data_IF_235933247057
#
_entry.id   IF_235933247057
#
_cell.length_a   1.000
_cell.length_b   1.000
_cell.length_c   1.000
_cell.angle_alpha   90.00
_cell.angle_beta   90.00
_cell.angle_gamma   90.00
#
_symmetry.space_group_name_H-M   'P 1'
#
loop_
_entity.id
_entity.type
_entity.pdbx_description
1 polymer ?
#
# COMPACT_ATOMS: atom_id res chain seq x y z
N UNK A 1 -19.89 8.35 -6.52
CA UNK A 1 -21.20 7.60 -6.64
C UNK A 1 -22.70 8.28 -6.53
N UNK A 2 -24.02 7.54 -7.42
CA UNK A 2 -25.10 8.18 -7.22
C UNK A 2 -25.92 7.91 -6.20
N UNK A 3 -25.81 8.71 -5.19
CA UNK A 3 -26.79 9.15 -3.91
C UNK A 3 -28.13 8.53 -4.02
N UNK A 4 -28.87 8.48 -4.96
CA UNK A 4 -30.34 8.05 -5.51
C UNK A 4 -30.21 6.51 -5.63
N UNK A 5 -28.93 6.17 -5.79
CA UNK A 5 -28.39 4.29 -6.36
C UNK A 5 -28.39 4.00 -4.96
N UNK A 6 -27.43 4.63 -4.18
CA UNK A 6 -26.92 4.06 -2.71
C UNK A 6 -27.97 3.76 -1.98
N UNK A 7 -29.06 4.66 -1.47
CA UNK A 7 -30.59 4.69 -0.99
C UNK A 7 -30.62 3.65 -1.35
N UNK A 8 -31.27 3.70 -2.59
CA UNK A 8 -32.33 2.03 -3.25
C UNK A 8 -31.38 0.65 -2.44
N UNK A 9 -30.52 0.68 -3.04
CA UNK A 9 -29.12 -0.35 -2.43
C UNK A 9 -29.51 -0.60 -0.63
N UNK A 10 -29.24 0.94 0.06
CA UNK A 10 -29.40 0.60 1.61
C UNK A 10 -30.38 0.17 2.01
N UNK A 11 -31.53 1.26 1.13
CA UNK A 11 -33.11 0.54 1.93
C UNK A 11 -33.53 -1.42 1.43
N UNK A 12 -32.77 -1.63 0.51
CA UNK A 12 -32.84 -3.26 -0.29
C UNK A 12 -32.27 -4.31 0.53
N UNK A 13 -31.13 -3.42 1.30
CA UNK A 13 -30.32 -4.47 2.17
C UNK A 13 -30.54 -4.21 3.79
N UNK A 14 -31.51 -3.38 3.92
CA UNK A 14 -31.47 -2.99 5.04
C UNK A 14 -30.81 -2.87 5.97
N UNK A 15 -29.95 -1.71 5.11
CA UNK A 15 -28.35 -0.63 6.13
C UNK A 15 -28.80 0.57 6.33
N UNK A 16 -28.51 1.10 6.96
CA UNK A 16 -28.26 2.47 7.59
C UNK A 16 -28.16 3.50 6.71
N UNK A 17 -28.91 4.08 6.51
CA UNK A 17 -28.30 5.46 5.50
C UNK A 17 -27.37 5.75 5.30
N UNK A 18 -26.42 6.23 4.03
CA UNK A 18 -25.52 6.85 4.00
C UNK A 18 -23.86 5.47 4.33
N UNK A 19 -24.59 4.59 4.70
CA UNK A 19 -23.31 3.47 5.01
C UNK A 19 -22.32 3.60 3.95
N UNK A 20 -23.12 3.19 2.57
CA UNK A 20 -22.52 2.77 1.50
C UNK A 20 -21.62 4.05 0.91
N UNK A 21 -22.43 5.30 1.20
CA UNK A 21 -21.23 7.01 0.95
C UNK A 21 -20.17 7.13 1.83
N UNK A 22 -20.25 6.88 3.46
CA UNK A 22 -19.10 6.40 3.98
C UNK A 22 -18.50 5.55 3.41
N UNK A 23 -18.30 4.03 2.88
CA UNK A 23 -17.61 3.38 2.38
C UNK A 23 -17.18 4.17 0.82
N UNK A 24 -17.76 4.73 -0.20
CA UNK A 24 -17.65 4.92 -0.86
C UNK A 24 -16.24 5.97 -1.04
N UNK A 25 -16.52 7.10 0.61
CA UNK A 25 -15.55 8.03 0.97
C UNK A 25 -14.20 7.54 1.42
N UNK A 26 -14.44 6.08 2.24
CA UNK A 26 -12.96 5.49 2.64
C UNK A 26 -12.66 4.77 1.36
N UNK A 27 -13.25 4.37 0.52
CA UNK A 27 -12.58 4.01 -0.64
C UNK A 27 -11.72 5.05 -1.69
N UNK A 28 -12.35 6.15 -1.84
CA UNK A 28 -11.28 7.45 -2.47
C UNK A 28 -9.98 7.91 -1.85
N UNK A 29 -10.60 7.91 -0.44
CA UNK A 29 -9.60 8.15 0.86
C UNK A 29 -8.07 7.24 0.68
N UNK A 30 -8.17 5.63 0.06
CA UNK A 30 -7.65 4.64 -0.05
C UNK A 30 -7.11 4.68 -1.17
N UNK A 31 -7.64 4.85 -2.27
CA UNK A 31 -7.24 5.34 -3.78
C UNK A 31 -6.36 6.41 -3.73
N UNK A 32 -6.10 7.76 -3.34
CA UNK A 32 -5.21 8.64 -2.90
C UNK A 32 -4.25 8.27 -1.89
N UNK A 33 -4.24 7.58 -1.16
CA UNK A 33 -3.19 7.15 -0.48
C UNK A 33 -2.11 6.29 -1.47
N UNK A 34 -2.87 5.61 -1.82
CA UNK A 34 -1.88 4.40 -2.78
C UNK A 34 -1.55 5.10 -4.19
N UNK A 35 -1.81 6.35 -4.45
CA UNK A 35 -1.51 6.97 -5.48
C UNK A 35 -0.02 7.58 -5.05
N UNK A 36 -0.32 8.09 -3.90
CA UNK A 36 1.05 8.66 -3.03
C UNK A 36 2.43 8.06 -2.86
N UNK A 37 1.61 6.01 -2.18
CA UNK A 37 2.53 5.44 -2.06
C UNK A 37 3.10 4.63 -3.09
N UNK A 38 2.71 4.77 -4.15
CA UNK A 38 3.13 4.44 -5.57
C UNK A 38 4.32 4.84 -6.39
N UNK A 39 4.40 6.28 -5.46
CA UNK A 39 5.77 6.70 -5.94
C UNK A 39 7.06 6.61 -5.10
N UNK A 40 6.55 6.07 -4.02
CA UNK A 40 7.71 5.42 -3.40
C UNK A 40 7.71 4.23 -3.38
N UNK A 41 9.34 3.77 -3.94
CA UNK A 41 9.22 2.58 -4.70
C UNK A 41 10.89 2.13 -4.29
N UNK A 42 11.51 1.41 -3.61
CA UNK A 42 13.07 0.71 -4.08
C UNK A 42 13.90 1.08 -5.42
N UNK A 43 15.14 0.93 -5.83
CA UNK A 43 15.59 0.88 -6.92
C UNK A 43 15.09 -1.22 -7.13
N UNK A 44 14.38 -1.02 -7.40
CA UNK A 44 13.89 -2.46 -8.37
C UNK A 44 15.02 -3.36 -9.16
N UNK A 45 16.09 -2.37 -9.66
CA UNK A 45 16.83 -2.99 -10.62
C UNK A 45 17.94 -3.74 -10.05
N UNK A 46 17.99 -3.55 -8.86
CA UNK A 46 19.30 -4.63 -7.41
C UNK A 46 17.94 -5.63 -6.75
N UNK A 47 16.76 -5.70 -7.10
CA UNK A 47 16.32 -6.74 -6.35
C UNK A 47 15.97 -7.76 -7.39
N UNK A 48 16.08 -9.21 -7.25
CA UNK A 48 16.33 -10.07 -8.11
C UNK A 48 14.59 -10.68 -8.18
N UNK A 49 13.79 -10.72 -9.41
CA UNK A 49 12.56 -10.82 -9.50
C UNK A 49 12.15 -12.19 -9.09
N UNK A 50 13.05 -13.27 -8.86
CA UNK A 50 13.01 -14.87 -8.36
C UNK A 50 12.09 -14.31 -6.53
N UNK A 51 12.93 -13.39 -5.98
CA UNK A 51 12.52 -13.00 -4.61
C UNK A 51 10.57 -13.06 -4.96
N UNK A 52 9.81 -12.34 -5.69
CA UNK A 52 8.78 -11.86 -5.49
C UNK A 52 7.60 -12.79 -6.47
N UNK A 53 8.24 -13.85 -6.58
CA UNK A 53 7.75 -15.23 -7.74
C UNK A 53 6.06 -15.36 -8.09
N UNK A 54 6.06 -14.91 -7.13
CA UNK A 54 4.29 -14.90 -6.43
C UNK A 54 3.62 -13.72 -7.03
N UNK A 55 4.38 -12.70 -7.08
CA UNK A 55 3.92 -11.07 -7.12
C UNK A 55 4.46 -10.41 -7.78
N UNK A 56 4.28 -9.39 -9.13
CA UNK A 56 5.17 -8.73 -9.72
C UNK A 56 5.16 -7.35 -9.18
N UNK A 57 6.61 -6.99 -9.18
CA UNK A 57 7.06 -6.05 -8.74
C UNK A 57 6.77 -4.31 -8.26
N UNK A 58 6.13 -4.56 -9.95
CA UNK A 58 4.81 -3.31 -10.36
C UNK A 58 3.93 -2.61 -9.62
N UNK A 59 3.52 -4.53 -8.71
CA UNK A 59 1.69 -4.37 -7.82
C UNK A 59 2.18 -4.20 -6.73
N UNK A 60 3.17 -4.29 -6.38
CA UNK A 60 3.53 -3.95 -4.70
C UNK A 60 3.20 -2.80 -4.16
N UNK A 61 2.56 -2.42 -3.10
CA UNK A 61 2.58 -1.73 -2.42
C UNK A 61 3.92 -1.34 -1.36
N UNK A 62 5.15 -1.00 -1.65
CA UNK A 62 6.05 -0.95 -0.74
C UNK A 62 6.03 -0.22 0.73
N UNK A 63 4.90 0.86 1.28
CA UNK A 63 4.56 1.23 1.70
C UNK A 63 3.40 0.49 3.08
N UNK A 64 2.56 0.04 2.43
CA UNK A 64 1.81 -0.62 2.56
C UNK A 64 1.79 -2.37 3.28
N UNK A 65 2.68 -2.76 2.63
CA UNK A 65 2.95 -4.10 2.63
C UNK A 65 4.87 -4.01 3.59
N UNK A 66 4.72 -3.20 3.40
CA UNK A 66 6.72 -3.03 4.38
C UNK A 66 6.64 -4.63 5.10
N UNK A 67 6.02 -4.89 5.83
CA UNK A 67 6.63 -6.03 6.99
C UNK A 67 6.80 -6.97 6.26
N UNK A 68 5.41 -7.39 5.31
CA UNK A 68 5.87 -8.52 4.52
C UNK A 68 7.03 -8.56 3.33
N UNK A 69 7.10 -7.43 2.70
CA UNK A 69 8.70 -7.29 1.96
C UNK A 69 9.98 -7.68 2.57
N UNK A 70 10.07 -7.00 3.96
CA UNK A 70 11.41 -6.85 4.95
C UNK A 70 11.21 -8.83 4.90
N UNK A 71 10.15 -9.38 5.75
CA UNK A 71 10.21 -10.63 6.33
C UNK A 71 10.73 -11.49 4.78
N UNK A 72 10.09 -10.89 3.83
CA UNK A 72 10.78 -12.16 2.36
C UNK A 72 11.51 -11.97 1.96
N UNK A 73 12.33 -10.59 2.22
CA UNK A 73 13.94 -10.61 1.41
C UNK A 73 15.18 -10.88 2.60
N UNK A 74 14.09 -10.60 4.10
CA UNK A 74 15.06 -11.43 5.44
C UNK A 74 15.39 -13.18 5.16
N UNK A 75 14.44 -13.37 4.55
CA UNK A 75 14.36 -14.46 4.52
C UNK A 75 14.83 -15.68 3.08
N UNK A 76 14.65 -14.67 2.14
CA UNK A 76 15.73 -15.24 0.96
C UNK A 76 16.14 -14.65 0.34
N UNK A 77 16.58 -13.09 0.44
CA UNK A 77 17.63 -12.32 -0.60
C UNK A 77 19.00 -12.44 -0.09
N UNK A 78 19.75 -12.30 -0.82
CA UNK A 78 21.31 -11.88 -0.71
C UNK A 78 21.77 -10.64 0.30
N UNK A 79 22.54 -10.60 0.62
CA UNK A 79 23.08 -9.79 1.92
C UNK A 79 23.09 -7.98 0.94
N UNK A 80 23.26 -8.17 -0.37
CA UNK A 80 22.98 -6.62 -0.88
C UNK A 80 21.33 -6.56 -0.96
N UNK A 81 20.71 -7.04 -1.19
CA UNK A 81 19.26 -6.90 -1.18
C UNK A 81 18.48 -6.62 0.10
N UNK A 82 18.95 -7.25 1.30
CA UNK A 82 18.59 -6.82 2.74
C UNK A 82 19.00 -5.61 2.86
N UNK A 83 20.75 -5.42 2.59
CA UNK A 83 21.16 -3.82 3.25
C UNK A 83 19.83 -2.76 2.43
N UNK A 84 19.93 -2.89 0.75
CA UNK A 84 19.11 -2.10 0.41
C UNK A 84 17.81 -1.71 0.51
N UNK A 85 17.13 -2.76 1.17
CA UNK A 85 15.53 -2.62 2.14
C UNK A 85 15.73 -2.38 3.04
N UNK A 86 16.86 -2.54 3.43
CA UNK A 86 16.79 -1.82 5.28
C UNK A 86 16.93 -0.52 5.15
N UNK A 87 17.99 0.09 4.06
CA UNK A 87 18.30 1.85 3.88
C UNK A 87 17.18 2.00 3.33
N UNK A 88 16.07 2.08 2.70
CA UNK A 88 14.93 2.34 2.24
C UNK A 88 13.93 2.66 2.81
N UNK A 89 14.15 1.51 3.94
CA UNK A 89 13.02 1.62 4.46
C UNK A 89 13.11 2.82 6.27
N UNK A 90 14.42 3.15 6.43
CA UNK A 90 15.69 3.69 7.34
C UNK A 90 14.94 4.93 6.85
N UNK A 91 15.33 5.01 5.62
CA UNK A 91 15.01 6.72 4.96
C UNK A 91 13.48 7.26 5.09
N UNK A 92 12.95 6.47 4.89
CA UNK A 92 11.07 6.32 4.86
C UNK A 92 11.05 6.85 6.48
N UNK A 93 11.12 6.26 7.20
CA UNK A 93 10.73 6.30 8.77
C UNK A 93 11.38 8.46 8.75
N UNK A 94 12.74 8.26 9.06
CA UNK A 94 13.38 9.24 8.76
C UNK A 94 12.37 10.63 8.42
N UNK A 95 11.89 10.15 6.65
CA UNK A 95 11.42 11.60 6.32
C UNK A 95 9.71 11.78 6.88
N UNK A 96 9.25 10.48 7.13
CA UNK A 96 8.27 10.60 7.77
C UNK A 96 8.26 11.25 9.25
N UNK A 97 9.04 10.81 10.22
CA UNK A 97 9.32 11.65 10.97
C UNK A 97 9.35 13.73 11.26
N UNK A 98 10.36 13.50 10.21
CA UNK A 98 10.86 14.54 9.82
C UNK A 98 9.59 15.80 9.14
N UNK A 99 8.52 15.20 8.81
CA UNK A 99 7.70 16.02 8.07
C UNK A 99 6.13 16.21 9.54
N UNK A 100 7.09 16.03 10.62
CA UNK A 100 5.51 16.51 11.57
C UNK A 100 6.39 17.51 12.17
N UNK A 101 7.43 17.89 12.01
CA UNK A 101 8.24 19.24 12.82
C UNK A 101 7.94 20.16 11.96
#
# INVERSE_FOLDING_TARGET
MNTSLALRIEKALGLEEGTLMILQVYHEIREEKRKLSRKIKPDLSKLRPALFWDTSFENIDWVKHKLYVIDRVMQRGNEEEKKLINDFYELQEVSELNSIQ
#
